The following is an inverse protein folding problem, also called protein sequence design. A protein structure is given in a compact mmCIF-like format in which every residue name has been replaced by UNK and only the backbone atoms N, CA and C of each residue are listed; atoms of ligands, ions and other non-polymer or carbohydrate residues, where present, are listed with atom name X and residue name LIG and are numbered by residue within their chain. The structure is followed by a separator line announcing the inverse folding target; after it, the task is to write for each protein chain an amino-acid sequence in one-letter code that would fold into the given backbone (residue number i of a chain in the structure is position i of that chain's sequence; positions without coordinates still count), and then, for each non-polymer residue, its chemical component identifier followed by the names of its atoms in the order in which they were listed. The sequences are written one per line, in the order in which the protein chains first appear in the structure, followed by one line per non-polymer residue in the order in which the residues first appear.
data_IF_918085876903
#
_entry.id   IF_918085876903
#
_cell.length_a   1.000
_cell.length_b   1.000
_cell.length_c   1.000
_cell.angle_alpha   90.00
_cell.angle_beta   90.00
_cell.angle_gamma   90.00
#
_symmetry.space_group_name_H-M   'P 1'
#
loop_
_entity.id
_entity.type
_entity.pdbx_description
1 polymer ?
#
# COMPACT_ATOMS: atom_id res chain seq x y z
N UNK A 1 -11.35 14.79 -53.95
CA UNK A 1 -11.86 15.79 -53.39
C UNK A 1 -11.63 15.23 -51.79
N UNK A 2 -11.33 16.12 -50.86
CA UNK A 2 -10.63 15.81 -49.45
C UNK A 2 -12.08 17.27 -48.47
N UNK A 3 -12.24 16.10 -47.76
CA UNK A 3 -13.51 17.10 -46.36
C UNK A 3 -12.49 17.12 -45.18
N UNK A 4 -11.79 18.12 -45.28
CA UNK A 4 -10.92 18.00 -43.33
C UNK A 4 -11.67 18.34 -42.77
N UNK A 5 -12.34 18.14 -41.48
CA UNK A 5 -13.04 18.38 -40.62
C UNK A 5 -12.08 18.55 -39.64
N UNK A 6 -11.74 19.46 -38.88
CA UNK A 6 -10.90 20.06 -37.56
C UNK A 6 -11.73 20.87 -36.72
N UNK A 7 -12.34 20.29 -35.79
CA UNK A 7 -13.41 21.04 -34.78
C UNK A 7 -12.48 21.54 -34.11
N UNK A 8 -12.36 23.29 -33.91
CA UNK A 8 -11.66 23.34 -32.67
C UNK A 8 -12.69 23.73 -31.89
N UNK A 9 -12.49 23.18 -30.54
CA UNK A 9 -13.20 23.63 -29.47
C UNK A 9 -12.46 24.39 -28.87
N UNK A 10 -12.92 25.91 -28.55
CA UNK A 10 -12.52 27.26 -27.96
C UNK A 10 -13.44 27.24 -27.05
N UNK A 11 -12.80 26.65 -25.56
CA UNK A 11 -14.01 26.58 -24.15
C UNK A 11 -13.65 28.33 -23.71
N UNK A 12 -14.47 29.01 -23.50
CA UNK A 12 -14.20 30.60 -22.60
C UNK A 12 -14.39 30.60 -21.27
N UNK A 13 -13.27 30.09 -20.62
CA UNK A 13 -13.13 30.22 -18.99
C UNK A 13 -14.09 31.79 -18.37
N UNK A 14 -14.80 31.92 -17.92
CA UNK A 14 -15.49 33.13 -17.16
C UNK A 14 -14.83 32.88 -15.80
N UNK A 15 -14.23 34.44 -15.88
CA UNK A 15 -13.45 34.39 -14.36
C UNK A 15 -14.97 34.80 -13.14
N UNK A 16 -15.10 34.14 -12.21
CA UNK A 16 -16.03 34.67 -11.41
C UNK A 16 -15.19 34.90 -9.71
N UNK A 17 -15.79 36.77 -9.92
CA UNK A 17 -15.39 37.02 -8.52
C UNK A 17 -16.03 37.13 -7.74
N UNK A 18 -15.55 36.13 -6.23
CA UNK A 18 -16.99 36.50 -5.28
C UNK A 18 -16.13 37.52 -4.21
N UNK A 19 -17.32 38.96 -4.00
CA UNK A 19 -16.97 39.27 -2.69
C UNK A 19 -17.52 38.68 -1.67
N UNK A 20 -16.80 38.56 -0.93
CA UNK A 20 -17.39 38.37 0.64
C UNK A 20 -17.09 39.82 1.49
N UNK A 21 -18.81 39.95 1.86
CA UNK A 21 -18.54 41.25 2.93
C UNK A 21 -18.81 40.28 4.23
N UNK A 22 -18.38 40.82 5.03
CA UNK A 22 -18.01 40.63 6.93
C UNK A 22 -19.53 40.36 7.24
N UNK A 23 -19.75 39.03 7.71
CA UNK A 23 -20.77 39.03 8.98
C UNK A 23 -19.57 38.57 10.26
N UNK A 24 -20.40 39.35 11.15
CA UNK A 24 -19.99 39.27 12.52
C UNK A 24 -20.81 38.13 12.91
N UNK A 25 -19.91 37.23 13.53
CA UNK A 25 -20.53 35.14 14.31
C UNK A 25 -20.36 36.01 15.73
N UNK A 26 -22.34 35.85 15.96
CA UNK A 26 -22.45 36.17 17.91
C UNK A 26 -22.03 34.65 17.85
N UNK A 27 -20.89 34.26 19.31
CA UNK A 27 -20.41 33.57 20.02
C UNK A 27 -21.78 33.26 21.04
N UNK A 28 -22.92 31.90 20.92
CA UNK A 28 -23.90 31.13 21.60
C UNK A 28 -22.84 30.35 22.48
N UNK A 29 -22.53 30.64 23.68
CA UNK A 29 -21.92 30.40 25.23
C UNK A 29 -23.23 28.45 24.75
N UNK A 30 -22.75 27.21 25.08
CA UNK A 30 -23.56 26.38 25.29
C UNK A 30 -22.50 25.67 26.76
N UNK A 31 -22.94 25.65 27.68
CA UNK A 31 -22.78 25.31 29.21
C UNK A 31 -23.29 23.81 28.64
N UNK A 32 -22.41 22.86 29.47
CA UNK A 32 -22.73 21.92 30.32
C UNK A 32 -22.40 20.50 29.27
N UNK A 33 -21.53 19.25 29.16
CA UNK A 33 -21.27 18.15 29.79
C UNK A 33 -19.93 17.33 29.89
N UNK A 34 -19.33 17.67 30.99
CA UNK A 34 -17.83 16.60 31.27
C UNK A 34 -17.95 15.98 30.80
N UNK A 35 -17.75 15.06 29.66
CA UNK A 35 -17.53 13.95 29.60
C UNK A 35 -15.53 14.07 29.83
N UNK A 36 -15.26 13.29 30.48
CA UNK A 36 -14.11 12.79 31.03
C UNK A 36 -13.67 11.55 30.26
N UNK A 37 -13.30 11.95 28.71
CA UNK A 37 -12.86 10.78 28.06
C UNK A 37 -11.24 10.58 28.20
N UNK A 38 -11.10 9.56 29.12
CA UNK A 38 -9.26 9.35 29.44
C UNK A 38 -8.71 9.31 27.97
N UNK A 39 -7.76 10.04 27.97
CA UNK A 39 -7.37 9.98 26.32
C UNK A 39 -6.50 8.55 26.39
N UNK A 40 -6.34 7.84 25.49
CA UNK A 40 -5.32 6.69 25.55
C UNK A 40 -3.77 7.25 25.97
N UNK A 41 -3.74 6.42 27.33
CA UNK A 41 -1.95 6.88 27.38
C UNK A 41 -1.19 6.50 26.08
N UNK A 42 -0.11 7.35 25.71
CA UNK A 42 0.95 6.83 24.79
C UNK A 42 1.43 5.78 25.10
N UNK A 43 1.48 4.74 24.46
CA UNK A 43 2.31 3.51 25.32
C UNK A 43 3.84 4.02 24.67
N UNK A 44 4.60 4.55 25.14
CA UNK A 44 6.17 4.65 24.65
C UNK A 44 6.69 3.00 24.87
N UNK A 45 6.41 2.67 23.60
CA UNK A 45 7.10 1.07 23.03
C UNK A 45 8.23 1.78 22.35
N UNK A 46 9.25 0.95 23.32
CA UNK A 46 10.33 0.37 22.87
C UNK A 46 10.57 0.63 21.09
N UNK A 47 11.85 1.82 20.78
CA UNK A 47 11.45 1.71 19.07
C UNK A 47 12.09 0.54 18.60
N UNK A 48 12.92 0.11 19.54
CA UNK A 48 13.71 -1.02 18.80
C UNK A 48 13.05 -2.38 18.96
N UNK A 49 11.99 -2.49 19.61
CA UNK A 49 11.33 -3.84 19.52
C UNK A 49 10.70 -4.55 18.16
N UNK A 50 11.59 -5.60 18.04
CA UNK A 50 10.58 -5.66 16.60
C UNK A 50 9.35 -5.37 16.39
N UNK A 51 8.76 -5.14 15.17
CA UNK A 51 7.12 -4.80 15.03
C UNK A 51 6.98 -6.33 15.02
N UNK A 52 6.10 -6.78 16.23
CA UNK A 52 4.91 -8.02 16.33
C UNK A 52 3.73 -7.93 15.06
N UNK A 53 4.46 -8.61 14.10
CA UNK A 53 3.30 -8.44 13.05
C UNK A 53 1.94 -9.33 13.79
N UNK A 54 1.11 -8.51 13.98
CA UNK A 54 -0.12 -9.43 14.84
C UNK A 54 -1.49 -9.56 13.76
N UNK A 55 -0.68 -10.75 13.04
CA UNK A 55 -1.75 -11.59 12.02
C UNK A 55 -2.74 -11.63 12.41
N UNK A 56 -3.43 -11.82 13.47
CA UNK A 56 -4.37 -12.53 14.73
C UNK A 56 -5.11 -11.35 14.77
N UNK A 57 -4.52 -10.02 14.99
CA UNK A 57 -5.53 -8.37 15.25
C UNK A 57 -6.30 -8.42 13.85
N UNK A 58 -6.03 -8.62 12.29
CA UNK A 58 -6.25 -8.50 11.14
C UNK A 58 -7.49 -9.37 10.54
N UNK A 59 -7.85 -10.71 11.66
CA UNK A 59 -8.73 -11.44 11.13
C UNK A 59 -10.34 -10.86 11.49
N UNK A 60 -11.26 -11.10 10.54
CA UNK A 60 -12.57 -10.11 10.88
C UNK A 60 -13.33 -11.19 10.19
N UNK A 61 -14.40 -11.82 10.31
CA UNK A 61 -15.25 -12.57 10.02
C UNK A 61 -14.67 -14.25 9.09
N UNK A 62 -13.43 -14.46 9.62
CA UNK A 62 -13.07 -15.38 8.42
C UNK A 62 -12.30 -14.73 7.51
N UNK A 63 -11.90 -13.36 7.28
CA UNK A 63 -11.04 -12.95 6.22
C UNK A 63 -9.74 -12.23 7.16
N UNK A 64 -8.66 -12.56 6.41
CA UNK A 64 -7.79 -11.94 7.14
C UNK A 64 -7.22 -10.62 6.11
N UNK A 65 -7.22 -8.83 6.67
CA UNK A 65 -7.05 -8.25 6.15
C UNK A 65 -5.52 -8.20 5.95
N UNK A 66 -4.93 -7.91 5.44
CA UNK A 66 -3.45 -7.85 4.86
C UNK A 66 -3.19 -6.28 4.81
N UNK A 67 -2.18 -5.94 5.93
CA UNK A 67 -1.74 -4.58 5.76
C UNK A 67 -0.42 -4.41 5.41
N UNK A 68 0.01 -3.65 4.64
CA UNK A 68 0.80 -3.17 3.89
C UNK A 68 2.29 -3.95 4.12
N UNK A 69 2.37 -5.04 3.36
CA UNK A 69 3.72 -5.43 3.06
C UNK A 69 4.89 -5.22 1.98
N UNK A 70 5.97 -5.40 2.66
CA UNK A 70 7.33 -4.68 1.73
C UNK A 70 8.47 -5.62 2.28
N UNK A 71 9.50 -5.33 1.35
CA UNK A 71 10.53 -5.86 1.15
C UNK A 71 11.23 -6.63 2.27
N UNK A 72 11.33 -5.46 3.46
CA UNK A 72 11.50 -5.83 4.58
C UNK A 72 10.81 -6.01 5.55
N UNK A 73 9.67 -6.76 5.48
CA UNK A 73 8.66 -7.20 6.34
C UNK A 73 9.17 -8.93 6.95
N UNK A 74 9.74 -9.40 7.87
CA UNK A 74 9.69 -10.15 8.49
C UNK A 74 11.09 -10.50 8.00
N UNK A 75 12.04 -9.46 8.13
CA UNK A 75 13.65 -9.79 8.06
C UNK A 75 14.47 -9.24 8.99
N UNK A 76 15.54 -9.46 9.78
CA UNK A 76 16.48 -8.63 10.64
C UNK A 76 16.85 -7.39 9.84
N UNK A 77 17.41 -6.60 10.69
CA UNK A 77 17.47 -5.21 9.85
C UNK A 77 18.57 -5.22 9.12
N UNK A 78 19.82 -5.97 9.73
CA UNK A 78 21.08 -6.43 9.24
C UNK A 78 20.61 -6.86 7.36
N UNK A 79 19.82 -7.83 7.05
CA UNK A 79 19.41 -8.33 5.95
C UNK A 79 18.19 -7.68 5.27
N UNK A 80 18.16 -6.28 5.51
CA UNK A 80 17.29 -5.44 4.88
C UNK A 80 17.96 -5.05 3.04
N UNK A 81 16.84 -5.34 2.26
CA UNK A 81 17.11 -4.49 0.99
C UNK A 81 16.94 -2.96 0.84
N UNK A 82 18.45 -2.61 0.22
CA UNK A 82 18.22 -1.06 0.02
C UNK A 82 17.58 -0.86 -1.10
N UNK A 83 16.90 0.33 -1.39
CA UNK A 83 16.61 1.10 -2.42
C UNK A 83 16.94 1.06 -3.91
N UNK A 84 18.67 0.72 -3.70
CA UNK A 84 19.45 0.59 -4.99
C UNK A 84 19.63 -1.45 -5.16
N UNK A 85 19.11 -1.69 -4.52
CA UNK A 85 19.14 -3.20 -4.64
C UNK A 85 18.03 -3.69 -5.48
N UNK A 86 18.34 -4.54 -6.90
CA UNK A 86 17.34 -5.20 -8.11
C UNK A 86 16.36 -5.32 -7.77
N UNK A 87 15.31 -4.89 -8.44
CA UNK A 87 13.77 -4.78 -8.29
C UNK A 87 13.30 -6.39 -7.98
N UNK A 88 13.70 -6.82 -8.60
CA UNK A 88 13.46 -8.40 -8.63
C UNK A 88 13.65 -9.19 -7.22
N UNK A 89 14.77 -8.64 -6.59
CA UNK A 89 14.79 -8.98 -5.16
C UNK A 89 13.77 -8.29 -3.93
N UNK A 90 13.20 -6.93 -4.37
CA UNK A 90 12.38 -6.60 -3.27
C UNK A 90 11.23 -7.16 -3.72
N UNK A 91 10.75 -7.71 -4.65
CA UNK A 91 9.42 -8.67 -5.28
C UNK A 91 9.41 -9.90 -4.54
N UNK A 92 10.49 -10.87 -4.80
CA UNK A 92 10.59 -11.99 -4.56
C UNK A 92 10.75 -12.02 -2.45
N UNK A 93 11.76 -11.20 -1.61
CA UNK A 93 11.33 -11.15 -0.54
C UNK A 93 10.00 -10.58 -0.32
N UNK A 94 9.18 -9.49 -0.85
CA UNK A 94 7.79 -9.19 -0.30
C UNK A 94 6.66 -10.10 -0.59
N UNK A 95 6.93 -10.68 -1.59
CA UNK A 95 6.31 -12.15 -1.63
C UNK A 95 6.24 -13.33 -0.69
N UNK A 96 7.72 -13.58 -0.32
CA UNK A 96 7.72 -14.13 0.92
C UNK A 96 7.36 -13.86 1.84
N UNK A 97 7.55 -12.52 2.40
CA UNK A 97 6.72 -11.87 3.38
C UNK A 97 5.10 -12.13 3.31
N UNK A 98 4.43 -11.52 2.44
CA UNK A 98 3.21 -12.20 2.12
C UNK A 98 2.85 -13.62 2.28
N UNK A 99 3.61 -14.75 1.73
CA UNK A 99 3.29 -15.57 2.17
C UNK A 99 3.19 -16.38 3.88
N UNK A 100 4.74 -15.80 4.05
CA UNK A 100 4.62 -16.38 5.60
C UNK A 100 3.36 -15.58 6.40
N UNK A 101 3.18 -14.17 5.82
CA UNK A 101 1.86 -13.75 6.92
C UNK A 101 0.62 -14.57 6.58
N UNK A 102 0.03 -14.60 5.50
CA UNK A 102 -1.39 -15.59 5.08
C UNK A 102 -0.82 -16.73 5.53
N UNK A 103 -0.37 -17.83 5.94
CA UNK A 103 0.40 -18.96 6.17
C UNK A 103 -0.15 -18.88 8.24
N UNK A 104 0.57 -17.73 8.43
CA UNK A 104 0.26 -17.33 9.92
C UNK A 104 -1.02 -16.94 10.59
N UNK A 105 -1.78 -16.13 9.33
CA UNK A 105 -3.26 -16.03 9.73
C UNK A 105 -4.04 -17.31 9.58
N UNK A 106 -3.66 -18.69 9.28
CA UNK A 106 -3.92 -19.78 9.05
C UNK A 106 -4.93 -19.64 7.38
N UNK A 107 -4.01 -19.18 6.53
CA UNK A 107 -4.50 -19.22 5.12
C UNK A 107 -3.82 -19.60 4.32
N UNK A 108 -3.52 -19.38 3.16
CA UNK A 108 -2.98 -19.87 2.18
C UNK A 108 -2.22 -19.17 1.03
N UNK A 109 -1.47 -18.97 0.08
CA UNK A 109 -1.15 -18.22 -1.25
C UNK A 109 -2.60 -18.44 -2.48
N UNK A 110 -2.87 -19.33 -2.54
CA UNK A 110 -4.11 -19.69 -3.17
C UNK A 110 -5.92 -19.08 -2.54
N UNK A 111 -5.55 -18.95 -1.13
CA UNK A 111 -6.65 -18.32 -0.50
C UNK A 111 -7.01 -17.04 -0.55
N UNK A 112 -6.12 -16.03 -1.17
CA UNK A 112 -5.88 -14.44 -1.29
C UNK A 112 -7.08 -14.57 -2.09
N UNK A 113 -8.04 -13.67 -2.13
CA UNK A 113 -8.97 -13.54 -2.39
C UNK A 113 -8.63 -12.10 -3.56
N UNK A 114 -7.88 -11.14 -3.13
CA UNK A 114 -7.80 -9.65 -3.72
C UNK A 114 -6.72 -9.09 -3.13
N UNK A 115 -5.31 -8.81 -4.21
CA UNK A 115 -4.13 -8.03 -3.41
C UNK A 115 -4.51 -6.73 -4.76
N UNK A 116 -4.12 -5.27 -3.78
CA UNK A 116 -3.27 -4.63 -4.29
C UNK A 116 -1.74 -4.04 -3.96
N UNK A 117 -1.09 -3.67 -5.33
CA UNK A 117 0.20 -4.08 -5.34
C UNK A 117 0.71 -2.62 -5.89
N UNK A 118 1.65 -1.70 -5.03
CA UNK A 118 2.14 -0.50 -5.65
C UNK A 118 3.74 -0.45 -5.48
N UNK A 119 3.75 0.30 -6.76
CA UNK A 119 5.24 0.22 -7.19
C UNK A 119 5.61 1.94 -6.70
N UNK A 120 6.99 2.00 -6.52
CA UNK A 120 7.83 2.97 -6.39
C UNK A 120 8.97 2.91 -7.40
N UNK A 121 9.42 3.65 -7.84
CA UNK A 121 11.11 4.26 -8.50
C UNK A 121 11.80 4.29 -7.06
N UNK A 122 13.06 3.79 -7.37
CA UNK A 122 14.46 4.08 -6.58
C UNK A 122 14.49 5.80 -6.37
N UNK A 123 14.28 5.94 -4.97
CA UNK A 123 14.04 7.56 -4.31
C UNK A 123 15.56 7.55 -3.35
N UNK A 124 16.26 8.35 -3.67
CA UNK A 124 17.46 8.09 -2.87
C UNK A 124 18.25 9.56 -3.07
N UNK A 125 19.39 10.07 -2.58
CA UNK A 125 20.12 11.02 -2.50
C UNK A 125 21.29 10.49 -3.64
N UNK A 126 21.36 11.58 -4.78
CA UNK A 126 22.11 10.76 -5.82
C UNK A 126 22.14 10.37 -6.63
N UNK A 127 20.09 9.79 -6.76
CA UNK A 127 19.24 8.99 -7.51
C UNK A 127 19.03 9.82 -8.67
N UNK A 128 18.95 10.30 -9.80
CA UNK A 128 17.92 10.72 -10.04
C UNK A 128 16.86 10.34 -10.91
N UNK A 129 15.27 10.39 -10.41
CA UNK A 129 14.34 10.02 -10.57
C UNK A 129 13.65 10.17 -12.44
N UNK A 130 13.32 9.20 -12.75
CA UNK A 130 13.46 9.58 -14.39
C UNK A 130 11.99 10.27 -14.23
N UNK A 131 11.82 11.08 -15.59
CA UNK A 131 10.51 11.69 -15.91
C UNK A 131 9.96 11.65 -17.54
N UNK A 132 8.91 11.74 -17.83
CA UNK A 132 7.78 11.82 -18.65
C UNK A 132 8.12 10.38 -19.40
N UNK A 133 8.82 9.79 -20.61
CA UNK A 133 8.50 8.75 -21.07
C UNK A 133 9.41 7.31 -20.56
N UNK A 134 10.46 8.11 -19.96
CA UNK A 134 11.45 7.32 -19.42
C UNK A 134 11.12 6.27 -17.85
N UNK A 135 9.92 7.90 -17.00
CA UNK A 135 9.87 6.94 -15.87
C UNK A 135 8.30 5.97 -16.28
N UNK A 136 7.61 6.13 -17.42
CA UNK A 136 6.67 5.20 -17.98
C UNK A 136 7.43 4.02 -17.93
N UNK A 137 8.55 4.02 -18.99
CA UNK A 137 9.13 2.95 -19.40
C UNK A 137 9.51 1.92 -18.08
N UNK A 138 10.21 2.71 -17.27
CA UNK A 138 10.76 2.07 -15.86
C UNK A 138 9.89 1.61 -15.05
N UNK A 139 8.25 1.80 -14.74
CA UNK A 139 7.53 1.82 -14.37
C UNK A 139 6.86 -0.14 -15.00
N UNK A 140 6.96 0.31 -15.72
CA UNK A 140 6.55 -0.65 -17.65
C UNK A 140 7.54 -1.69 -17.15
N UNK A 141 8.80 -1.53 -17.10
CA UNK A 141 9.85 -2.83 -16.13
C UNK A 141 9.49 -3.26 -15.18
N UNK A 142 9.49 -2.39 -14.23
CA UNK A 142 8.85 -3.28 -13.21
C UNK A 142 7.71 -3.82 -13.21
N UNK A 143 6.75 -3.78 -13.62
CA UNK A 143 5.54 -4.27 -13.89
C UNK A 143 5.58 -5.82 -14.84
N UNK A 144 6.74 -5.78 -15.31
CA UNK A 144 6.81 -6.66 -16.21
C UNK A 144 8.03 -7.89 -15.28
N UNK A 145 8.78 -7.05 -15.02
CA UNK A 145 9.18 -7.95 -13.53
C UNK A 145 8.87 -8.99 -12.57
N UNK A 146 7.84 -7.79 -12.08
CA UNK A 146 6.81 -8.21 -10.77
C UNK A 146 6.30 -9.72 -11.44
N UNK A 147 5.35 -9.49 -12.60
CA UNK A 147 4.82 -10.43 -13.85
C UNK A 147 5.44 -11.58 -13.13
N UNK A 148 6.59 -11.84 -13.99
CA UNK A 148 7.59 -13.31 -13.63
C UNK A 148 7.48 -13.68 -12.42
N UNK A 149 7.77 -12.92 -11.39
CA UNK A 149 7.87 -13.29 -9.80
C UNK A 149 6.32 -13.88 -9.60
N UNK A 150 5.69 -12.81 -9.75
CA UNK A 150 3.61 -13.19 -8.92
C UNK A 150 3.74 -14.73 -9.22
N UNK A 151 3.46 -14.54 -10.71
CA UNK A 151 2.75 -16.00 -11.09
C UNK A 151 3.20 -17.46 -10.47
N UNK A 152 4.86 -17.54 -9.67
CA UNK A 152 5.03 -18.82 -9.22
C UNK A 152 4.63 -18.99 -7.91
N UNK A 153 4.29 -18.16 -7.23
CA UNK A 153 3.83 -18.48 -5.80
C UNK A 153 2.25 -18.74 -5.45
N UNK A 154 1.75 -19.10 -6.71
CA UNK A 154 0.32 -19.44 -6.62
C UNK A 154 -0.13 -20.89 -7.84
N UNK A 155 -1.08 -21.65 -7.38
CA UNK A 155 -0.98 -22.82 -8.40
C UNK A 155 -1.89 -22.52 -9.15
N UNK A 156 -1.56 -22.90 -10.63
CA UNK A 156 -2.26 -22.81 -11.98
C UNK A 156 -3.89 -22.37 -11.68
N UNK A 157 -4.42 -21.16 -12.51
CA UNK A 157 -5.53 -20.68 -12.16
C UNK A 157 -5.69 -20.59 -10.83
N UNK A 158 -5.01 -20.26 -9.77
CA UNK A 158 -5.04 -19.51 -8.70
C UNK A 158 -4.58 -18.54 -8.16
N UNK A 159 -4.32 -17.51 -9.30
CA UNK A 159 -3.86 -16.29 -8.52
C UNK A 159 -5.00 -15.25 -8.85
N UNK A 160 -4.62 -14.18 -7.28
CA UNK A 160 -6.35 -13.43 -7.40
C UNK A 160 -6.56 -12.43 -8.26
N UNK A 161 -7.46 -12.07 -7.68
CA UNK A 161 -7.88 -10.43 -9.15
C UNK A 161 -6.83 -9.40 -8.18
N UNK A 162 -5.91 -8.82 -9.15
CA UNK A 162 -5.10 -7.58 -8.71
C UNK A 162 -5.54 -6.45 -9.23
N UNK A 163 -4.95 -5.50 -8.67
CA UNK A 163 -4.79 -3.88 -9.03
C UNK A 163 -3.51 -3.93 -8.45
N UNK A 164 -2.28 -3.15 -9.70
CA UNK A 164 -1.32 -2.51 -10.04
C UNK A 164 -1.10 -1.20 -10.00
N UNK A 165 -0.56 -0.53 -8.99
CA UNK A 165 -0.70 1.26 -9.25
C UNK A 165 0.93 1.77 -9.17
N UNK A 166 1.27 2.32 -9.60
CA UNK A 166 2.91 3.44 -9.67
C UNK A 166 2.51 4.36 -8.59
N UNK A 167 3.23 4.58 -7.62
CA UNK A 167 3.22 5.91 -6.46
C UNK A 167 4.58 6.13 -6.59
N UNK A 168 4.49 7.41 -5.84
CA UNK A 168 5.81 8.34 -5.86
C UNK A 168 6.75 7.83 -4.76
N UNK A 169 6.20 7.31 -3.71
CA UNK A 169 6.98 6.78 -2.09
C UNK A 169 6.08 5.58 -1.66
N UNK A 170 6.95 4.87 -0.86
CA UNK A 170 6.55 3.80 -0.42
C UNK A 170 7.56 3.79 1.22
N UNK A 171 6.90 3.89 2.24
CA UNK A 171 7.88 3.79 3.25
C UNK A 171 8.45 2.85 3.56
N UNK A 172 9.86 2.74 3.43
CA UNK A 172 11.02 2.22 3.61
C UNK A 172 11.72 2.57 2.88
N UNK A 173 12.58 1.34 2.85
CA UNK A 173 13.53 1.72 1.13
C UNK A 173 12.56 0.26 0.32
N UNK A 174 11.66 -0.62 0.69
CA UNK A 174 11.13 -1.43 -0.47
C UNK A 174 10.58 -0.26 -1.61
N UNK A 175 10.72 -1.18 -2.99
CA UNK A 175 10.44 -0.48 -4.16
C UNK A 175 8.92 -1.06 -4.16
N UNK A 176 8.47 -1.96 -3.10
CA UNK A 176 7.15 -2.72 -3.44
C UNK A 176 6.72 -2.96 -2.19
N UNK A 177 4.83 -2.66 -2.36
CA UNK A 177 3.90 -3.00 -1.03
C UNK A 177 3.16 -3.33 -1.55
N UNK A 178 2.31 -4.44 -0.81
CA UNK A 178 1.16 -5.18 -1.34
C UNK A 178 0.03 -5.42 -0.12
N UNK A 179 -0.92 -4.89 0.06
CA UNK A 179 -2.05 -5.20 0.57
C UNK A 179 -3.21 -5.72 0.20
N UNK A 180 -4.15 -6.73 0.95
CA UNK A 180 -5.05 -7.00 0.16
C UNK A 180 -5.74 -8.10 1.59
N UNK A 181 -6.36 -8.93 1.14
CA UNK A 181 -7.39 -10.02 1.77
C UNK A 181 -7.08 -11.48 1.32
N UNK A 182 -7.38 -12.21 2.56
CA UNK A 182 -7.39 -13.81 1.94
C UNK A 182 -8.37 -14.68 3.11
N UNK A 183 -9.02 -15.50 2.61
CA UNK A 183 -10.03 -16.45 3.23
C UNK A 183 -9.05 -17.19 4.12
N UNK A 184 -9.43 -17.52 5.14
CA UNK A 184 -8.87 -18.27 6.57
C UNK A 184 -9.96 -19.26 6.31
N UNK A 185 -8.68 -20.51 6.18
CA UNK A 185 -9.39 -21.94 6.03
C UNK A 185 -8.96 -22.92 6.86
N UNK A 186 -7.94 -22.18 8.21
CA UNK A 186 -7.48 -22.68 9.39
C UNK A 186 -7.81 -22.20 10.42
N UNK A 187 -8.62 -21.72 11.42
CA UNK A 187 -8.96 -21.17 12.79
C UNK A 187 -7.15 -20.88 13.47
N UNK A 188 -6.43 -20.12 13.36
CA UNK A 188 -4.78 -20.20 13.98
C UNK A 188 -5.36 -21.05 15.45
N UNK A 189 -4.53 -21.53 15.60
CA UNK A 189 -4.50 -22.17 16.70
C UNK A 189 -4.30 -21.34 17.96
N UNK A 190 -5.71 -21.48 19.02
CA UNK A 190 -5.95 -20.72 19.96
C UNK A 190 -4.62 -20.30 21.02
N UNK A 191 -3.91 -19.15 20.90
CA UNK A 191 -2.81 -19.02 21.54
C UNK A 191 -2.89 -19.11 23.49
N UNK A 192 -3.32 -20.29 23.80
CA UNK A 192 -3.72 -20.18 25.33
C UNK A 192 -2.04 -19.31 26.07
N UNK A 193 -2.72 -18.21 26.18
CA UNK A 193 -1.86 -17.26 27.17
C UNK A 193 -2.07 -17.56 28.74
#
# INVERSE_FOLDING_TARGET
MGIDTRRKFFGKIAAMAAFITGGKLLAQQASGASNSATAPTAQTGDKDAPRRSNAEHHVHEGIYYISGTGANDGYPKEDHVLVTDPFEKHVTRTMDALKKSVERAGSTMDNILHLQVFLCLPLAEGISTPTGKARFDAHKAQYDALNKIYGTYFSPGKAPSRACMALEWIPGDSLIEIVGSAKVVNAPAAVNT
#
